data_IF_518031853241
#
_entry.id   IF_518031853241
#
_cell.length_a   1.000
_cell.length_b   1.000
_cell.length_c   1.000
_cell.angle_alpha   90.00
_cell.angle_beta   90.00
_cell.angle_gamma   90.00
#
_symmetry.space_group_name_H-M   'P 1'
#
loop_
_entity.id
_entity.type
_entity.pdbx_description
1 polymer ?
#
# COMPACT_ATOMS: atom_id res chain seq x y z
N UNK A 1 0.16 4.95 -16.19
CA UNK A 1 -0.22 5.27 -14.80
C UNK A 1 0.43 4.06 -13.96
N UNK A 2 0.95 4.86 -12.37
CA UNK A 2 1.82 4.31 -11.75
C UNK A 2 1.38 3.94 -10.41
N UNK A 3 1.87 3.23 -9.44
CA UNK A 3 1.51 2.41 -8.37
C UNK A 3 2.88 2.15 -7.19
N UNK A 4 2.71 2.75 -6.66
CA UNK A 4 3.68 2.83 -5.24
C UNK A 4 3.36 1.89 -3.93
N UNK A 5 3.40 0.98 -3.94
CA UNK A 5 3.02 -0.13 -2.39
C UNK A 5 1.12 -0.37 -2.57
N UNK A 6 0.65 -0.66 -3.51
CA UNK A 6 -0.38 -0.26 -4.06
C UNK A 6 -1.23 -1.36 -3.00
N UNK A 7 -2.56 -0.83 -2.34
CA UNK A 7 -3.28 -1.65 -1.35
C UNK A 7 -4.81 -2.27 -2.28
N UNK A 8 -4.68 -3.36 -2.18
CA UNK A 8 -5.91 -3.84 -1.84
C UNK A 8 -6.43 -4.23 -0.82
N UNK A 9 -5.58 -5.28 0.13
CA UNK A 9 -5.84 -5.64 1.44
C UNK A 9 -4.74 -4.86 2.36
N UNK A 10 -5.19 -4.82 3.59
CA UNK A 10 -3.75 -4.65 4.32
C UNK A 10 -3.39 -5.99 4.98
N UNK A 11 -2.24 -6.15 5.43
CA UNK A 11 -1.78 -7.25 6.10
C UNK A 11 -2.60 -7.63 7.66
N UNK A 12 -2.60 -8.94 7.65
CA UNK A 12 -3.19 -9.56 8.60
C UNK A 12 -5.00 -9.72 8.83
N UNK A 13 -5.13 -8.99 7.07
CA UNK A 13 -7.23 -8.69 6.82
C UNK A 13 -7.72 -9.61 7.53
N UNK A 14 -8.17 -10.87 7.65
CA UNK A 14 -8.51 -11.78 8.30
C UNK A 14 -8.71 -11.75 9.89
N UNK A 15 -8.01 -11.37 10.58
CA UNK A 15 -8.17 -11.02 12.07
C UNK A 15 -8.72 -9.90 11.87
N UNK A 16 -8.26 -7.97 11.50
CA UNK A 16 -8.82 -7.09 11.15
C UNK A 16 -10.33 -7.11 10.88
N UNK A 17 -11.30 -8.16 10.20
CA UNK A 17 -12.44 -8.40 10.21
C UNK A 17 -13.01 -9.04 10.89
N UNK A 18 -12.60 -9.81 11.02
CA UNK A 18 -12.99 -10.67 12.63
C UNK A 18 -13.27 -9.72 13.33
N UNK A 19 -11.86 -8.99 13.93
CA UNK A 19 -12.17 -7.96 15.25
C UNK A 19 -13.34 -6.99 14.96
N UNK A 20 -13.16 -6.41 13.74
CA UNK A 20 -14.05 -5.62 13.42
C UNK A 20 -15.94 -6.07 13.48
N UNK A 21 -15.76 -7.35 13.19
CA UNK A 21 -17.61 -7.56 13.13
C UNK A 21 -17.66 -7.83 14.99
N UNK A 22 -16.90 -8.33 16.00
CA UNK A 22 -17.33 -8.64 17.07
C UNK A 22 -17.17 -7.10 17.76
N UNK A 23 -16.31 -6.24 17.45
CA UNK A 23 -15.98 -5.21 18.07
C UNK A 23 -16.98 -3.79 17.46
N UNK A 24 -17.36 -3.64 16.25
CA UNK A 24 -18.45 -2.59 16.12
C UNK A 24 -19.19 -2.33 16.84
N UNK A 25 -20.52 -3.02 17.51
CA UNK A 25 -21.42 -2.21 18.30
C UNK A 25 -21.04 -1.75 19.33
N UNK A 26 -19.53 -2.16 20.02
CA UNK A 26 -18.89 -1.36 21.25
C UNK A 26 -18.37 -0.14 21.08
N UNK A 27 -17.18 -0.20 20.37
CA UNK A 27 -15.95 0.21 19.85
C UNK A 27 -16.18 1.01 18.35
N UNK A 28 -16.39 2.45 18.17
CA UNK A 28 -16.26 3.31 17.39
C UNK A 28 -15.03 3.77 17.27
N UNK A 29 -14.10 3.95 17.59
CA UNK A 29 -12.75 4.40 17.16
C UNK A 29 -11.79 3.45 18.18
N UNK A 30 -10.75 3.32 17.12
CA UNK A 30 -9.47 2.65 18.14
C UNK A 30 -8.41 3.47 17.61
N UNK A 31 -6.91 3.53 19.00
CA UNK A 31 -5.78 4.42 18.50
C UNK A 31 -5.14 3.62 17.64
N UNK A 32 -4.89 5.09 16.86
CA UNK A 32 -3.72 4.25 15.83
C UNK A 32 -2.26 4.27 16.60
N UNK A 33 -1.93 3.47 15.51
CA UNK A 33 -0.20 2.91 15.99
C UNK A 33 0.63 3.15 14.70
N UNK A 34 1.34 4.40 15.04
CA UNK A 34 2.44 4.17 14.24
C UNK A 34 3.41 3.05 13.72
N UNK A 35 3.56 3.11 12.93
CA UNK A 35 5.05 2.09 12.60
C UNK A 35 6.21 2.56 11.39
N UNK A 36 6.98 1.87 11.83
CA UNK A 36 8.68 2.23 11.12
C UNK A 36 8.26 1.54 9.37
N UNK A 37 7.66 2.63 8.66
CA UNK A 37 6.90 2.16 7.13
C UNK A 37 7.81 2.69 5.95
N UNK A 38 9.27 3.36 6.79
CA UNK A 38 10.17 3.30 5.78
C UNK A 38 11.57 3.13 6.44
N UNK A 39 12.68 3.33 5.31
CA UNK A 39 13.95 2.88 6.35
C UNK A 39 14.59 4.48 6.38
N UNK A 40 14.42 5.65 6.39
CA UNK A 40 14.36 6.66 6.21
C UNK A 40 14.04 6.89 8.08
N UNK A 41 15.21 7.15 8.96
CA UNK A 41 15.07 7.01 9.93
C UNK A 41 14.45 8.90 10.51
N UNK A 42 14.07 9.68 9.85
CA UNK A 42 13.68 10.84 10.03
C UNK A 42 12.47 10.58 9.93
N UNK A 43 11.94 9.86 8.88
CA UNK A 43 10.34 9.65 8.60
C UNK A 43 9.27 9.49 9.71
N UNK A 44 9.47 8.46 10.33
CA UNK A 44 8.59 8.59 11.37
C UNK A 44 8.64 9.50 12.69
N UNK A 45 9.67 9.73 13.12
CA UNK A 45 9.48 11.22 14.06
C UNK A 45 8.71 12.33 13.41
N UNK A 46 8.99 12.67 12.31
CA UNK A 46 8.13 13.64 11.41
C UNK A 46 6.92 13.36 11.50
N UNK A 47 6.07 11.92 11.04
CA UNK A 47 5.08 11.58 11.40
C UNK A 47 4.11 11.80 12.38
N UNK A 48 5.04 11.52 13.30
CA UNK A 48 4.72 11.05 14.74
C UNK A 48 4.00 12.49 15.04
N UNK A 49 4.81 13.91 14.20
CA UNK A 49 5.21 15.29 14.85
C UNK A 49 4.28 15.96 14.29
N UNK A 50 3.18 14.89 13.04
CA UNK A 50 2.46 15.86 12.44
C UNK A 50 1.40 16.01 12.88
N UNK A 51 0.71 17.15 13.04
CA UNK A 51 -0.88 17.49 13.97
C UNK A 51 -1.66 17.67 13.35
N UNK A 52 -1.58 16.91 11.86
CA UNK A 52 -2.85 16.33 10.67
C UNK A 52 -2.96 15.10 11.01
N UNK A 53 -1.99 14.21 11.38
CA UNK A 53 -1.96 13.09 12.14
C UNK A 53 -3.21 12.77 12.75
N UNK A 54 -4.57 11.85 12.59
CA UNK A 54 -5.39 11.52 12.89
C UNK A 54 -4.76 10.48 14.35
N UNK A 55 -4.98 10.84 15.60
CA UNK A 55 -4.72 9.40 16.88
C UNK A 55 -5.86 8.59 16.57
N UNK A 56 -6.52 9.08 16.21
CA UNK A 56 -7.93 7.40 16.41
C UNK A 56 -8.20 7.35 14.96
N UNK A 57 -8.59 6.15 14.76
CA UNK A 57 -9.24 5.72 13.25
C UNK A 57 -10.57 5.12 13.75
N UNK A 58 -11.97 5.47 12.98
CA UNK A 58 -12.94 5.33 13.18
C UNK A 58 -13.05 4.10 12.69
N UNK A 59 -13.81 2.89 13.89
CA UNK A 59 -14.15 1.30 13.41
C UNK A 59 -14.69 1.27 11.46
N UNK A 60 -15.67 2.23 11.74
CA UNK A 60 -16.62 2.42 10.18
C UNK A 60 -15.21 2.65 9.10
N UNK A 61 -14.00 2.68 9.23
CA UNK A 61 -13.29 2.87 7.88
C UNK A 61 -12.96 0.99 7.89
N UNK A 62 -12.91 0.51 8.83
CA UNK A 62 -12.67 -0.94 8.56
C UNK A 62 -13.92 -1.82 7.57
N UNK A 63 -14.77 -1.29 7.80
CA UNK A 63 -16.63 -1.57 7.56
C UNK A 63 -16.34 -0.88 5.66
N UNK A 64 -15.74 0.38 5.25
CA UNK A 64 -15.90 0.84 4.51
C UNK A 64 -14.87 -0.10 3.28
N UNK A 65 -13.31 -0.01 4.03
CA UNK A 65 -12.16 -0.73 3.05
C UNK A 65 -13.16 -2.11 2.63
N UNK A 66 -13.73 -3.08 3.89
CA UNK A 66 -13.95 -4.21 3.38
C UNK A 66 -14.93 -4.20 1.63
N UNK A 67 -15.56 -2.97 2.02
CA UNK A 67 -16.74 -2.87 0.61
C UNK A 67 -15.63 -2.67 -0.54
N UNK A 68 -14.77 -1.93 0.08
CA UNK A 68 -13.46 -1.26 -1.25
C UNK A 68 -12.62 -2.30 -1.74
N UNK A 69 -12.62 -3.75 -1.06
CA UNK A 69 -11.66 -4.59 -1.09
C UNK A 69 -12.22 -5.37 -2.06
N UNK A 70 -14.04 -5.72 -1.76
CA UNK A 70 -14.81 -6.52 -2.57
C UNK A 70 -14.79 -5.69 -3.90
N UNK A 71 -15.18 -4.80 -4.44
CA UNK A 71 -15.24 -4.00 -5.37
C UNK A 71 -14.08 -4.21 -6.04
N UNK A 72 -12.85 -4.46 -5.51
CA UNK A 72 -11.25 -4.56 -6.26
C UNK A 72 -11.46 -5.46 -7.01
N UNK A 73 -11.33 -6.73 -5.79
CA UNK A 73 -11.35 -8.24 -6.41
C UNK A 73 -12.55 -8.50 -7.18
N UNK A 74 -14.10 -8.41 -7.03
CA UNK A 74 -14.83 -8.42 -8.20
C UNK A 74 -14.66 -7.63 -9.75
N UNK A 75 -13.83 -6.34 -9.39
CA UNK A 75 -13.71 -5.85 -10.86
C UNK A 75 -13.68 -6.59 -11.92
N UNK A 76 -14.11 -5.68 -12.90
CA UNK A 76 -13.39 -6.61 -14.73
C UNK A 76 -11.91 -6.16 -14.82
N UNK A 77 -11.54 -7.12 -15.52
CA UNK A 77 -9.63 -6.59 -16.19
C UNK A 77 -9.45 -5.30 -16.84
N UNK A 78 -8.41 -4.88 -16.48
CA UNK A 78 -8.49 -3.50 -17.36
C UNK A 78 -7.39 -3.63 -18.40
N UNK A 79 -7.72 -2.96 -19.66
CA UNK A 79 -6.51 -3.28 -20.19
C UNK A 79 -5.38 -2.28 -20.11
N UNK A 80 -5.04 -1.39 -19.15
CA UNK A 80 -3.97 -0.83 -18.56
C UNK A 80 -2.74 -1.67 -18.01
N UNK A 81 -1.43 -1.14 -18.63
CA UNK A 81 -0.34 -1.75 -18.16
C UNK A 81 0.55 -0.63 -17.27
N UNK A 82 0.41 -0.70 -15.68
CA UNK A 82 0.97 0.12 -15.07
C UNK A 82 2.30 -0.35 -14.86
N UNK A 83 3.06 0.48 -14.37
CA UNK A 83 4.21 0.53 -14.02
C UNK A 83 3.82 0.40 -12.09
N UNK A 84 4.28 -0.62 -11.56
CA UNK A 84 4.13 -1.23 -10.07
C UNK A 84 5.54 -1.05 -9.44
N UNK A 85 6.03 -0.27 -8.22
CA UNK A 85 6.85 -0.55 -7.30
C UNK A 85 6.29 -1.18 -6.35
N UNK A 86 6.61 -2.16 -5.41
CA UNK A 86 6.82 -2.72 -4.32
C UNK A 86 7.81 -3.13 -3.10
N UNK A 87 7.45 -2.52 -2.07
CA UNK A 87 8.89 -3.47 -1.08
C UNK A 87 8.29 -4.46 -0.41
N UNK A 88 9.37 -5.06 -0.47
CA UNK A 88 8.80 -6.79 0.06
C UNK A 88 9.16 -6.62 1.48
N UNK A 89 9.65 -5.70 2.58
CA UNK A 89 9.79 -5.18 3.54
C UNK A 89 8.43 -4.62 4.25
N UNK A 90 7.67 -4.62 3.31
CA UNK A 90 6.19 -4.17 3.80
C UNK A 90 5.51 -4.80 4.42
N UNK A 91 5.28 -4.27 5.58
CA UNK A 91 4.39 -4.65 6.81
C UNK A 91 3.20 -4.54 7.07
N UNK A 92 2.91 -3.00 6.32
CA UNK A 92 1.40 -2.73 6.00
C UNK A 92 0.36 -3.22 5.15
N UNK A 93 0.68 -3.67 3.96
CA UNK A 93 0.11 -4.22 3.47
C UNK A 93 -0.06 -5.64 2.84
N UNK A 94 -0.70 -6.77 2.56
CA UNK A 94 -0.45 -8.26 2.09
C UNK A 94 -0.09 -7.92 0.55
N UNK A 95 1.19 -7.46 0.49
CA UNK A 95 1.76 -7.14 -0.34
C UNK A 95 1.78 -8.57 -1.76
N UNK A 96 1.69 -9.33 -1.30
CA UNK A 96 1.78 -10.88 -2.11
C UNK A 96 0.47 -10.58 -2.85
N UNK A 97 -0.60 -10.94 -2.33
CA UNK A 97 -1.74 -11.09 -2.07
C UNK A 97 -2.01 -9.69 -3.38
N UNK A 98 -2.16 -8.64 -2.87
CA UNK A 98 -1.96 -7.12 -3.66
C UNK A 98 -1.53 -7.27 -5.00
N UNK A 99 -0.40 -7.78 -5.16
CA UNK A 99 0.34 -8.35 -6.68
C UNK A 99 -0.13 -9.11 -7.00
N UNK A 100 -1.20 -10.33 -6.40
CA UNK A 100 -1.23 -11.02 -7.49
C UNK A 100 -2.61 -10.82 -8.10
N UNK A 101 -3.59 -9.82 -6.94
CA UNK A 101 -5.30 -9.66 -8.08
C UNK A 101 -4.51 -8.64 -8.80
N UNK A 102 -3.40 -7.43 -8.96
CA UNK A 102 -3.50 -6.51 -9.48
C UNK A 102 -2.72 -7.51 -11.03
N UNK A 103 -2.02 -8.40 -10.40
CA UNK A 103 -1.54 -9.28 -12.19
C UNK A 103 -2.59 -9.65 -12.94
N UNK A 104 -3.66 -10.41 -12.29
CA UNK A 104 -5.00 -10.47 -12.79
C UNK A 104 -5.50 -10.17 -13.33
N UNK A 105 -5.63 -8.90 -13.26
CA UNK A 105 -6.63 -7.44 -13.47
C UNK A 105 -6.29 -6.56 -14.34
N UNK A 106 -4.85 -6.38 -14.59
CA UNK A 106 -3.79 -5.62 -15.58
C UNK A 106 -3.72 -6.35 -16.80
N UNK A 107 -3.65 -6.08 -17.81
CA UNK A 107 -2.40 -6.34 -19.14
C UNK A 107 -1.18 -6.23 -18.85
N UNK A 108 -0.46 -7.09 -18.61
CA UNK A 108 1.39 -7.21 -18.47
C UNK A 108 1.53 -5.95 -17.57
N UNK A 109 1.65 -5.92 -16.18
CA UNK A 109 1.91 -5.34 -15.96
C UNK A 109 3.33 -5.45 -15.40
N UNK A 110 4.24 -4.08 -15.36
CA UNK A 110 5.50 -4.35 -15.08
C UNK A 110 5.67 -4.39 -13.39
N UNK A 111 6.45 -4.78 -12.92
CA UNK A 111 6.63 -4.92 -11.28
C UNK A 111 8.54 -4.74 -11.02
N UNK A 112 8.51 -3.75 -10.54
CA UNK A 112 10.10 -3.33 -9.52
C UNK A 112 9.74 -3.89 -8.58
N UNK A 113 10.64 -5.27 -7.88
CA UNK A 113 10.59 -5.75 -6.44
C UNK A 113 11.63 -4.94 -5.76
N UNK A 114 11.52 -4.51 -4.19
CA UNK A 114 12.54 -3.73 -3.75
C UNK A 114 12.82 -4.55 -2.55
N UNK A 115 13.76 -5.29 -2.60
CA UNK A 115 14.31 -6.32 -1.07
C UNK A 115 13.99 -5.38 0.19
N UNK A 116 14.35 -4.77 0.42
CA UNK A 116 14.60 -4.00 1.49
C UNK A 116 13.47 -2.87 1.87
N UNK A 117 13.17 -2.30 0.79
CA UNK A 117 11.95 -0.99 0.79
C UNK A 117 10.72 -1.85 2.09
N UNK A 118 10.31 -0.77 2.60
CA UNK A 118 9.11 -0.62 3.45
C UNK A 118 8.04 -0.31 2.89
N UNK A 119 6.44 0.33 3.29
CA UNK A 119 5.44 0.74 2.53
C UNK A 119 5.73 1.67 2.07
N UNK A 120 6.15 3.10 2.86
CA UNK A 120 6.21 4.52 2.31
C UNK A 120 6.94 4.85 1.40
N UNK A 121 7.29 4.10 -0.18
CA UNK A 121 8.60 4.29 -0.97
C UNK A 121 8.84 6.11 -1.27
N UNK A 122 7.75 6.46 -1.48
CA UNK A 122 8.14 7.87 -1.68
C UNK A 122 8.83 8.18 -0.50
N UNK A 123 8.95 8.17 0.58
CA UNK A 123 9.81 8.14 1.36
C UNK A 123 10.49 7.82 2.47
N UNK A 124 11.04 6.63 1.11
CA UNK A 124 12.54 6.01 1.58
C UNK A 124 13.86 6.80 1.56
N UNK A 125 15.21 6.20 1.64
CA UNK A 125 16.38 6.70 1.81
C UNK A 125 16.51 6.91 0.29
N UNK A 126 17.42 8.07 0.02
CA UNK A 126 17.65 8.38 -1.00
C UNK A 126 17.78 7.31 -2.20
N UNK A 127 18.98 5.95 -1.68
CA UNK A 127 19.37 5.13 -2.54
C UNK A 127 18.09 4.09 -2.96
N UNK A 128 17.03 3.37 -2.21
CA UNK A 128 16.01 3.15 -2.65
C UNK A 128 15.06 3.95 -3.66
N UNK A 129 14.97 4.95 -3.28
CA UNK A 129 14.38 6.35 -4.55
C UNK A 129 14.81 6.23 -5.29
N UNK A 130 16.15 6.51 -5.79
CA UNK A 130 16.94 6.57 -6.57
C UNK A 130 17.02 5.20 -7.55
N UNK A 131 16.55 4.01 -7.15
CA UNK A 131 16.34 2.34 -7.59
C UNK A 131 15.37 2.78 -9.02
N UNK A 132 14.45 2.96 -8.32
CA UNK A 132 12.74 3.41 -8.35
C UNK A 132 12.94 4.08 -9.56
N UNK A 133 13.03 5.47 -9.14
CA UNK A 133 13.25 6.24 -10.12
C UNK A 133 13.43 6.08 -11.21
N UNK A 134 15.20 5.89 -11.40
CA UNK A 134 15.33 4.91 -12.36
C UNK A 134 14.70 3.95 -13.16
N UNK A 135 14.00 2.93 -12.63
CA UNK A 135 12.99 1.80 -13.34
C UNK A 135 11.79 2.41 -13.88
N UNK A 136 11.31 3.47 -13.29
CA UNK A 136 10.27 4.74 -14.13
C UNK A 136 10.30 5.00 -15.25
N UNK A 137 11.90 5.94 -14.66
CA UNK A 137 12.55 7.00 -15.61
C UNK A 137 12.72 5.72 -17.19
N UNK A 138 13.34 4.97 -17.06
CA UNK A 138 13.59 4.09 -18.31
C UNK A 138 12.61 3.76 -19.13
N UNK A 139 11.43 3.46 -17.98
CA UNK A 139 10.09 2.84 -19.00
C UNK A 139 8.85 4.06 -19.42
N UNK A 140 8.80 4.64 -18.69
CA UNK A 140 8.23 6.09 -19.51
C UNK A 140 9.22 6.41 -20.38
N UNK A 141 10.57 6.92 -20.97
CA UNK A 141 10.77 7.22 -22.42
C UNK A 141 10.58 6.19 -23.31
N UNK A 142 10.83 4.98 -22.81
CA UNK A 142 10.86 3.63 -23.42
C UNK A 142 9.42 3.84 -24.19
N UNK A 143 8.29 4.08 -24.30
CA UNK A 143 7.00 4.73 -24.20
C UNK A 143 6.30 5.51 -25.52
N UNK A 144 7.65 6.88 -25.55
CA UNK A 144 7.23 7.87 -26.01
C UNK A 144 8.00 7.39 -27.66
N UNK A 145 8.31 6.07 -28.32
CA UNK A 145 9.30 6.14 -28.96
C UNK A 145 8.39 4.94 -30.34
#
# INVERSE_FOLDING_TARGET
MILLAPLVRPRAWGWSQLSYYLLRPFVKAIARRFSENSNDPDFLPFLQADPLQPLRLPTAWVGALARCIKRIEAAPGSTRRPLIVQGQADMTVDWQHNLAVLKAKFDRPQVLMLPQARHHLANETLALRGEYFGFLSKRIKGRNL
#
